data_IF_613344189932
#
_entry.id   IF_613344189932
#
_cell.length_a   1.000
_cell.length_b   1.000
_cell.length_c   1.000
_cell.angle_alpha   90.00
_cell.angle_beta   90.00
_cell.angle_gamma   90.00
#
_symmetry.space_group_name_H-M   'P 1'
#
loop_
_entity.id
_entity.type
_entity.pdbx_description
1 polymer ?
#
# COMPACT_ATOMS: atom_id res chain seq x y z
N UNK A 1 -12.77 33.65 -4.97
CA UNK A 1 -13.44 32.71 -4.49
C UNK A 1 -13.54 31.27 -5.37
N UNK A 2 -14.14 31.34 -6.88
CA UNK A 2 -14.48 29.96 -7.77
C UNK A 2 -12.91 29.93 -7.70
N UNK A 3 -11.98 30.12 -8.33
CA UNK A 3 -10.65 29.93 -8.09
C UNK A 3 -10.30 28.81 -6.73
N UNK A 4 -10.37 28.92 -6.25
CA UNK A 4 -9.61 28.35 -4.83
C UNK A 4 -10.53 27.44 -4.50
N UNK A 5 -11.43 27.37 -4.88
CA UNK A 5 -12.43 25.92 -4.96
C UNK A 5 -11.92 24.85 -6.03
N UNK A 6 -11.68 25.50 -6.89
CA UNK A 6 -11.36 24.78 -8.13
C UNK A 6 -10.38 23.90 -7.76
N UNK A 7 -9.75 24.55 -7.19
CA UNK A 7 -8.00 23.93 -6.91
C UNK A 7 -7.95 23.18 -5.52
N UNK A 8 -8.84 23.38 -4.81
CA UNK A 8 -9.29 22.11 -3.48
C UNK A 8 -9.64 21.09 -4.05
N UNK A 9 -11.01 21.33 -4.90
CA UNK A 9 -11.50 19.95 -5.88
C UNK A 9 -10.52 19.26 -6.69
N UNK A 10 -9.89 19.75 -7.62
CA UNK A 10 -8.35 19.36 -8.31
C UNK A 10 -7.57 18.44 -7.21
N UNK A 11 -7.26 19.15 -6.14
CA UNK A 11 -6.10 18.14 -5.08
C UNK A 11 -6.99 17.45 -4.44
N UNK A 12 -8.23 16.80 -3.85
CA UNK A 12 -9.05 16.21 -3.51
C UNK A 12 -9.06 14.71 -4.37
N UNK A 13 -9.16 15.28 -6.38
CA UNK A 13 -9.43 14.25 -7.14
C UNK A 13 -8.07 13.49 -6.93
N UNK A 14 -6.89 14.46 -7.22
CA UNK A 14 -5.55 13.95 -7.19
C UNK A 14 -5.56 12.68 -6.13
N UNK A 15 -5.81 13.33 -5.01
CA UNK A 15 -5.45 12.63 -3.79
C UNK A 15 -6.37 11.49 -3.62
N UNK A 16 -7.37 11.52 -3.82
CA UNK A 16 -8.42 10.38 -4.10
C UNK A 16 -8.19 8.86 -5.60
N UNK A 17 -7.63 9.69 -6.47
CA UNK A 17 -6.92 8.47 -7.56
C UNK A 17 -5.91 7.88 -6.73
N UNK A 18 -4.90 9.13 -6.05
CA UNK A 18 -3.90 7.94 -6.15
C UNK A 18 -3.79 7.34 -4.55
N UNK A 19 -4.72 7.86 -3.66
CA UNK A 19 -5.33 6.72 -2.82
C UNK A 19 -5.44 5.11 -3.21
N UNK A 20 -6.59 5.12 -4.67
CA UNK A 20 -7.09 4.29 -5.24
C UNK A 20 -6.28 3.33 -5.81
N UNK A 21 -4.72 4.32 -6.35
CA UNK A 21 -3.86 3.43 -7.59
C UNK A 21 -2.73 2.64 -6.36
N UNK A 22 -2.56 3.23 -5.25
CA UNK A 22 -2.36 2.56 -3.91
C UNK A 22 -3.15 1.32 -3.46
N UNK A 23 -4.11 1.30 -3.77
CA UNK A 23 -5.11 0.52 -3.14
C UNK A 23 -4.64 -1.03 -3.85
N UNK A 24 -4.89 -0.94 -5.18
CA UNK A 24 -4.14 -1.33 -6.65
C UNK A 24 -2.97 -2.34 -6.37
N UNK A 25 -2.25 -1.60 -6.26
CA UNK A 25 -0.82 -1.57 -6.14
C UNK A 25 -0.57 -2.73 -4.63
N UNK A 26 -1.56 -2.19 -3.64
CA UNK A 26 -1.56 -3.20 -2.75
C UNK A 26 -2.29 -4.46 -2.97
N UNK A 27 -3.50 -5.11 -3.46
CA UNK A 27 -3.82 -6.01 -4.01
C UNK A 27 -2.82 -6.59 -4.70
N UNK A 28 -2.30 -6.21 -6.19
CA UNK A 28 -1.28 -7.26 -6.39
C UNK A 28 -0.16 -7.67 -5.58
N UNK A 29 0.24 -6.77 -4.48
CA UNK A 29 1.12 -7.25 -3.63
C UNK A 29 0.73 -8.40 -2.86
N UNK A 30 -0.36 -8.17 -2.21
CA UNK A 30 -0.86 -9.04 -1.75
C UNK A 30 -1.13 -10.25 -2.57
N UNK A 31 -1.49 -10.28 -3.57
CA UNK A 31 -1.26 -11.76 -4.68
C UNK A 31 -0.84 -12.18 -4.76
N UNK A 32 0.98 -11.67 -5.42
CA UNK A 32 2.21 -12.19 -5.44
C UNK A 32 2.57 -12.94 -4.44
N UNK A 33 1.97 -12.48 -3.25
CA UNK A 33 2.94 -12.99 -1.62
C UNK A 33 2.16 -14.05 -1.15
N UNK A 34 0.65 -14.07 -1.03
CA UNK A 34 -0.26 -15.38 -1.31
C UNK A 34 0.10 -16.54 -2.32
N UNK A 35 0.75 -16.47 -3.40
CA UNK A 35 1.52 -17.28 -4.51
C UNK A 35 2.76 -17.99 -4.29
N UNK A 36 3.24 -17.09 -3.85
CA UNK A 36 4.75 -17.00 -2.84
C UNK A 36 4.49 -18.28 -2.49
N UNK A 37 3.55 -17.80 -1.21
CA UNK A 37 3.50 -18.56 0.14
C UNK A 37 2.81 -19.89 -0.04
N UNK A 38 2.45 -20.18 -1.38
CA UNK A 38 1.48 -21.43 -1.85
C UNK A 38 2.79 -22.56 -2.35
N UNK A 39 3.97 -21.72 -2.98
CA UNK A 39 4.56 -22.34 -3.46
C UNK A 39 6.41 -22.22 -2.92
N UNK A 40 6.65 -23.54 -2.25
CA UNK A 40 7.94 -23.39 -1.01
C UNK A 40 8.93 -23.10 -2.09
N UNK A 41 8.96 -22.88 -3.27
CA UNK A 41 10.44 -22.97 -4.06
C UNK A 41 10.61 -21.14 -4.65
N UNK A 42 9.40 -20.21 -4.15
CA UNK A 42 9.17 -19.01 -5.03
C UNK A 42 10.15 -18.31 -4.02
N UNK A 43 10.74 -17.68 -2.65
CA UNK A 43 10.94 -16.90 -2.00
C UNK A 43 12.32 -17.35 -1.93
N UNK A 44 13.26 -17.51 -3.20
CA UNK A 44 14.39 -17.39 -2.92
C UNK A 44 15.36 -15.95 -2.59
N UNK A 45 16.43 -16.08 -1.91
CA UNK A 45 16.86 -14.20 -1.49
C UNK A 45 16.59 -13.72 -2.47
N UNK A 46 17.00 -13.35 -3.60
CA UNK A 46 16.68 -12.18 -4.60
C UNK A 46 15.20 -11.69 -4.90
N UNK A 47 14.20 -13.17 -5.04
CA UNK A 47 12.90 -12.55 -4.38
C UNK A 47 12.55 -11.60 -3.30
N UNK A 48 12.91 -12.67 -1.68
CA UNK A 48 12.63 -12.07 -0.85
C UNK A 48 12.89 -10.23 -0.92
N UNK A 49 14.39 -10.02 -1.77
CA UNK A 49 14.82 -8.87 -1.39
C UNK A 49 14.20 -8.12 -2.16
N UNK A 50 14.17 -8.28 -3.34
CA UNK A 50 12.92 -7.24 -4.17
C UNK A 50 11.35 -6.90 -3.84
N UNK A 51 10.74 -8.15 -2.76
CA UNK A 51 9.32 -7.81 -2.54
C UNK A 51 9.50 -7.31 -1.48
N UNK A 52 11.12 -7.59 -0.43
CA UNK A 52 10.69 -6.49 0.79
C UNK A 52 10.82 -5.11 0.51
N UNK A 53 11.66 -4.61 -0.42
CA UNK A 53 12.00 -3.37 -1.30
C UNK A 53 10.76 -2.69 -1.75
N UNK A 54 9.74 -3.25 -2.55
CA UNK A 54 8.66 -3.08 -3.16
C UNK A 54 7.61 -2.46 -1.74
N UNK A 55 7.48 -3.65 -1.03
CA UNK A 55 6.81 -3.30 0.69
C UNK A 55 7.12 -2.33 1.28
N UNK A 56 7.97 -2.01 1.51
CA UNK A 56 8.85 -0.74 1.78
C UNK A 56 8.64 0.56 1.41
N UNK A 57 8.92 0.89 -0.13
CA UNK A 57 8.47 1.70 -0.66
C UNK A 57 6.67 1.73 -0.46
N UNK A 58 5.84 0.56 -0.92
CA UNK A 58 4.55 0.96 -0.64
C UNK A 58 4.22 1.38 0.69
N UNK A 59 4.87 1.43 2.14
CA UNK A 59 4.88 1.55 2.76
C UNK A 59 5.37 3.54 3.18
N UNK A 60 6.07 4.09 2.73
CA UNK A 60 6.71 5.19 2.51
C UNK A 60 6.19 5.52 1.86
N UNK A 61 5.27 5.43 0.80
CA UNK A 61 4.45 6.61 -0.21
C UNK A 61 3.09 6.12 0.84
N UNK A 62 2.43 5.54 1.57
CA UNK A 62 1.09 5.41 2.07
C UNK A 62 1.49 6.27 3.22
N UNK A 63 2.63 6.51 4.27
CA UNK A 63 2.63 7.11 4.78
C UNK A 63 2.88 8.74 4.84
N UNK A 64 3.89 9.05 3.58
CA UNK A 64 3.90 10.31 3.07
C UNK A 64 3.16 11.09 2.74
N UNK A 65 1.64 10.51 2.58
CA UNK A 65 0.34 10.71 2.38
C UNK A 65 -0.32 12.04 3.89
N UNK A 66 -0.50 13.15 3.14
CA UNK A 66 -0.85 14.03 4.06
C UNK A 66 -2.51 13.87 4.18
N UNK A 67 -3.24 14.50 5.28
CA UNK A 67 -4.56 14.96 5.30
C UNK A 67 -4.77 16.14 5.29
N UNK A 68 -4.93 16.77 3.87
CA UNK A 68 -5.52 18.06 3.79
C UNK A 68 -7.10 18.21 4.82
N UNK A 69 -7.34 19.67 5.56
CA UNK A 69 -8.69 19.86 6.33
C UNK A 69 -9.46 19.73 5.13
N UNK A 70 -9.99 19.78 3.97
CA UNK A 70 -10.55 19.62 2.89
C UNK A 70 -10.79 18.21 2.68
N UNK A 71 -10.06 17.28 3.05
CA UNK A 71 -10.29 16.01 2.91
C UNK A 71 -11.64 14.86 4.02
N UNK A 72 -12.45 14.14 2.92
CA UNK A 72 -13.68 14.07 3.19
C UNK A 72 -13.46 12.79 4.73
N UNK A 73 -13.74 12.76 5.49
CA UNK A 73 -13.91 11.01 6.58
C UNK A 73 -13.97 10.24 6.01
N UNK A 74 -14.25 10.09 4.70
CA UNK A 74 -14.82 8.68 3.64
C UNK A 74 -12.94 8.46 3.14
N UNK A 75 -12.48 9.78 3.03
CA UNK A 75 -11.34 9.68 2.19
C UNK A 75 -10.10 9.12 3.42
N UNK A 76 -10.26 9.80 4.72
CA UNK A 76 -9.31 9.58 5.81
C UNK A 76 -9.87 8.40 6.16
N UNK A 77 -11.09 8.09 6.20
CA UNK A 77 -10.66 6.09 6.71
C UNK A 77 -10.30 5.40 5.53
N UNK A 78 -10.34 5.62 4.75
CA UNK A 78 -9.85 4.99 3.43
C UNK A 78 -7.80 4.96 3.42
N UNK A 79 -7.56 5.84 3.54
CA UNK A 79 -5.48 5.86 4.24
C UNK A 79 -5.79 5.14 5.25
N UNK A 80 -6.58 5.26 6.42
CA UNK A 80 -6.27 4.49 7.61
C UNK A 80 -5.72 3.11 7.35
N UNK A 81 -7.16 2.92 6.45
CA UNK A 81 -7.09 0.98 5.36
C UNK A 81 -5.73 0.66 5.03
N UNK A 82 -5.13 1.61 3.99
CA UNK A 82 -3.83 1.17 3.25
C UNK A 82 -3.43 1.46 4.58
N UNK A 83 -3.12 2.53 5.12
CA UNK A 83 -2.06 1.74 6.17
C UNK A 83 -2.31 0.74 7.23
N UNK A 84 -3.62 0.09 7.51
CA UNK A 84 -3.81 -0.77 8.21
C UNK A 84 -3.02 -2.18 7.29
N UNK A 85 -3.85 -1.98 5.96
CA UNK A 85 -3.09 -3.24 4.85
C UNK A 85 -2.00 -3.41 4.65
N UNK A 86 -0.74 -2.37 4.36
CA UNK A 86 1.37 -2.13 4.20
C UNK A 86 1.14 -2.77 5.48
N UNK A 87 0.52 -2.88 6.99
CA UNK A 87 1.06 -3.25 7.82
C UNK A 87 1.05 -5.02 8.20
N UNK A 88 -0.12 -5.45 7.47
CA UNK A 88 -0.53 -6.38 7.16
C UNK A 88 0.18 -7.55 6.14
N UNK A 89 0.11 -6.80 5.05
CA UNK A 89 1.79 -7.26 4.26
C UNK A 89 2.85 -7.85 4.93
N UNK A 90 3.77 -6.46 5.58
CA UNK A 90 4.54 -7.13 6.17
C UNK A 90 4.41 -8.44 6.90
N UNK A 91 3.44 -8.20 7.69
CA UNK A 91 3.31 -10.17 8.60
C UNK A 91 3.27 -10.73 8.23
N UNK A 92 2.56 -10.80 6.89
CA UNK A 92 1.86 -11.76 5.65
C UNK A 92 3.78 -12.29 5.21
N UNK A 93 4.42 -11.41 4.66
CA UNK A 93 5.36 -11.61 4.16
C UNK A 93 6.73 -11.65 5.08
N UNK A 94 6.47 -11.67 6.07
CA UNK A 94 7.68 -12.14 7.67
C UNK A 94 7.07 -13.65 7.54
N UNK A 95 5.65 -14.06 7.56
CA UNK A 95 5.42 -15.66 7.78
C UNK A 95 6.14 -16.33 6.10
N UNK A 96 6.29 -15.77 5.00
CA UNK A 96 5.99 -16.28 4.06
C UNK A 96 7.94 -16.52 4.18
N UNK A 97 8.82 -15.88 4.56
CA UNK A 97 10.15 -15.52 4.87
C UNK A 97 10.30 -16.64 6.00
N UNK A 98 9.70 -16.99 7.15
CA UNK A 98 9.64 -17.85 8.09
C UNK A 98 9.60 -19.17 7.50
N UNK A 99 8.25 -19.43 6.52
CA UNK A 99 7.97 -20.63 5.99
C UNK A 99 9.33 -21.29 5.66
N UNK A 100 10.55 -20.17 5.02
CA UNK A 100 11.71 -20.82 4.35
C UNK A 100 12.58 -21.84 5.68
N UNK A 101 12.65 -21.15 6.59
CA UNK A 101 13.53 -22.35 7.64
C UNK A 101 13.20 -23.14 8.14
N UNK A 102 12.00 -23.63 7.55
CA UNK A 102 11.69 -25.02 8.47
C UNK A 102 11.73 -25.95 7.41
#
# INVERSE_FOLDING_TARGET
MLKQKDMEDAMVMAHQNFMSNLGESLDILEGELKQAGEMTSICNDEWCNVAESYIDDMHKSIYSISEPRWLSQEDSRKLKDLRKRVRELYRNFAHVKQGRSA
#
